data_IF_773178732634
#
_entry.id   IF_773178732634
#
_cell.length_a   1.000
_cell.length_b   1.000
_cell.length_c   1.000
_cell.angle_alpha   90.00
_cell.angle_beta   90.00
_cell.angle_gamma   90.00
#
_symmetry.space_group_name_H-M   'P 1'
#
loop_
_entity.id
_entity.type
_entity.pdbx_description
1 polymer ?
#
# COMPACT_ATOMS: atom_id res chain seq x y z
N UNK A 1 -24.78 -1.90 -13.39
CA UNK A 1 -23.54 -3.23 -13.43
C UNK A 1 -23.91 -4.14 -12.85
N UNK A 2 -24.26 -5.29 -13.64
CA UNK A 2 -24.87 -6.40 -13.29
C UNK A 2 -23.06 -7.50 -12.52
N UNK A 3 -23.61 -8.23 -11.34
CA UNK A 3 -23.23 -8.51 -10.20
C UNK A 3 -21.70 -9.52 -11.14
N UNK A 4 -21.63 -10.69 -12.22
CA UNK A 4 -21.43 -11.35 -12.96
C UNK A 4 -20.29 -10.35 -13.71
N UNK A 5 -20.77 -9.29 -14.26
CA UNK A 5 -19.46 -8.22 -14.88
C UNK A 5 -18.24 -8.01 -14.13
N UNK A 6 -19.06 -7.56 -12.98
CA UNK A 6 -17.70 -6.96 -11.88
C UNK A 6 -16.66 -8.10 -11.70
N UNK A 7 -17.28 -9.21 -11.38
CA UNK A 7 -16.70 -10.49 -10.79
C UNK A 7 -15.51 -10.86 -12.17
N UNK A 8 -16.18 -10.71 -13.28
CA UNK A 8 -14.45 -11.16 -14.21
C UNK A 8 -14.12 -10.43 -14.09
N UNK A 9 -14.10 -9.02 -14.04
CA UNK A 9 -12.53 -8.27 -13.89
C UNK A 9 -11.71 -8.83 -12.76
N UNK A 10 -12.58 -8.62 -11.50
CA UNK A 10 -11.85 -8.41 -10.40
C UNK A 10 -11.06 -10.14 -10.14
N UNK A 11 -11.64 -10.67 -10.98
CA UNK A 11 -10.98 -12.68 -10.79
C UNK A 11 -9.75 -12.35 -11.06
N UNK A 12 -10.38 -11.62 -12.85
CA UNK A 12 -8.86 -11.86 -13.50
C UNK A 12 -7.90 -10.54 -12.91
N UNK A 13 -7.90 -9.61 -12.21
CA UNK A 13 -6.71 -9.00 -11.58
C UNK A 13 -6.40 -9.44 -10.62
N UNK A 14 -7.37 -10.42 -9.95
CA UNK A 14 -6.28 -11.22 -8.29
C UNK A 14 -5.79 -11.90 -8.99
N UNK A 15 -6.09 -12.37 -10.00
CA UNK A 15 -5.28 -13.86 -10.64
C UNK A 15 -3.91 -13.33 -10.90
N UNK A 16 -3.88 -12.49 -12.11
CA UNK A 16 -2.64 -11.56 -12.77
C UNK A 16 -1.99 -11.01 -11.54
N UNK A 17 -2.46 -10.35 -9.93
CA UNK A 17 -1.87 -9.94 -8.67
C UNK A 17 -1.09 -11.00 -8.29
N UNK A 18 -1.56 -11.85 -8.02
CA UNK A 18 -1.33 -13.32 -7.58
C UNK A 18 -0.35 -13.74 -8.25
N UNK A 19 -0.44 -14.14 -9.75
CA UNK A 19 0.86 -14.71 -10.29
C UNK A 19 1.99 -14.25 -10.47
N UNK A 20 1.75 -12.44 -11.06
CA UNK A 20 2.39 -11.55 -10.61
C UNK A 20 3.52 -11.24 -9.42
N UNK A 21 2.80 -11.71 -8.34
CA UNK A 21 3.95 -11.58 -7.16
C UNK A 21 4.43 -12.89 -7.23
N UNK A 22 3.65 -14.01 -7.10
CA UNK A 22 4.66 -14.95 -6.96
C UNK A 22 5.31 -15.87 -8.12
N UNK A 23 5.46 -14.77 -9.42
CA UNK A 23 6.76 -14.82 -10.45
C UNK A 23 7.99 -14.25 -9.73
N UNK A 24 7.55 -12.80 -9.18
CA UNK A 24 8.46 -12.09 -8.82
C UNK A 24 8.76 -12.71 -7.22
N UNK A 25 8.17 -13.84 -6.76
CA UNK A 25 8.46 -14.01 -5.54
C UNK A 25 9.62 -15.33 -5.80
N UNK A 26 9.30 -16.42 -7.18
CA UNK A 26 10.51 -17.26 -7.99
C UNK A 26 11.40 -17.12 -8.27
N UNK A 27 11.80 -15.02 -8.43
CA UNK A 27 12.98 -14.70 -9.17
C UNK A 27 13.76 -14.50 -8.31
N UNK A 28 14.08 -14.70 -6.86
CA UNK A 28 14.66 -14.03 -6.32
C UNK A 28 16.34 -15.19 -6.03
N UNK A 29 16.11 -16.46 -6.49
CA UNK A 29 17.15 -17.34 -6.77
C UNK A 29 17.62 -17.19 -8.22
N UNK A 30 17.21 -16.04 -8.97
CA UNK A 30 17.94 -15.25 -9.83
C UNK A 30 18.69 -14.45 -9.76
N UNK A 31 18.51 -13.83 -8.30
CA UNK A 31 19.71 -13.28 -8.11
C UNK A 31 20.42 -13.67 -6.70
N UNK A 32 20.57 -14.42 -6.42
CA UNK A 32 21.90 -15.20 -5.99
C UNK A 32 22.53 -15.78 -7.25
N UNK A 33 22.80 -15.67 -8.61
CA UNK A 33 23.41 -16.31 -9.07
C UNK A 33 24.46 -14.76 -9.60
N UNK A 34 25.71 -15.72 -9.73
CA UNK A 34 26.96 -14.54 -10.02
C UNK A 34 26.73 -13.34 -11.37
N UNK A 35 26.08 -13.49 -12.47
CA UNK A 35 25.42 -12.91 -12.92
C UNK A 35 24.58 -11.82 -13.32
N UNK A 36 23.95 -12.30 -11.78
CA UNK A 36 23.10 -11.20 -11.16
C UNK A 36 23.43 -9.93 -10.21
N UNK A 37 25.00 -9.91 -9.65
CA UNK A 37 26.00 -9.30 -9.43
C UNK A 37 26.64 -8.45 -10.05
N UNK A 38 27.02 -9.40 -11.19
CA UNK A 38 27.44 -8.55 -12.48
C UNK A 38 26.80 -7.07 -13.40
N UNK A 39 25.23 -7.76 -13.36
CA UNK A 39 24.27 -6.34 -13.70
C UNK A 39 24.05 -5.47 -13.07
N UNK A 40 24.00 -5.75 -11.39
CA UNK A 40 22.85 -4.96 -10.75
C UNK A 40 23.86 -4.57 -9.59
N UNK A 41 25.13 -4.76 -9.45
CA UNK A 41 26.03 -4.97 -8.37
C UNK A 41 25.42 -5.47 -6.99
N UNK A 42 26.03 -5.38 -6.22
CA UNK A 42 25.91 -6.21 -4.46
C UNK A 42 25.02 -5.44 -4.10
N UNK A 43 24.80 -3.97 -4.08
CA UNK A 43 23.63 -3.19 -3.44
C UNK A 43 22.70 -3.27 -4.11
N UNK A 44 22.13 -3.35 -5.72
CA UNK A 44 20.96 -3.55 -6.47
C UNK A 44 20.70 -5.24 -6.19
N UNK A 45 21.27 -6.22 -5.87
CA UNK A 45 20.78 -7.30 -5.63
C UNK A 45 20.18 -7.16 -4.51
N UNK A 46 20.91 -6.28 -3.45
CA UNK A 46 20.69 -6.49 -1.80
C UNK A 46 18.97 -5.73 -1.93
N UNK A 47 18.86 -4.64 -2.48
CA UNK A 47 17.67 -3.57 -2.81
C UNK A 47 16.48 -4.90 -3.49
N UNK A 48 16.93 -5.29 -4.83
CA UNK A 48 15.96 -6.07 -5.24
C UNK A 48 15.38 -7.44 -4.59
N UNK A 49 16.29 -8.18 -3.38
CA UNK A 49 16.01 -9.06 -2.86
C UNK A 49 15.21 -8.59 -1.69
N UNK A 50 15.65 -7.47 -1.08
CA UNK A 50 14.51 -6.83 -0.23
C UNK A 50 13.17 -6.78 -0.52
N UNK A 51 13.15 -6.46 -1.75
CA UNK A 51 11.67 -6.32 -2.70
C UNK A 51 10.89 -7.52 -2.66
N UNK A 52 11.31 -8.33 -3.36
CA UNK A 52 11.34 -10.06 -3.90
C UNK A 52 10.78 -10.79 -2.59
N UNK A 53 11.63 -10.66 -1.60
CA UNK A 53 11.98 -11.64 -0.03
C UNK A 53 10.42 -12.10 0.79
N UNK A 54 9.97 -10.72 0.90
CA UNK A 54 8.28 -10.97 0.85
C UNK A 54 7.23 -11.96 0.44
N UNK A 55 7.65 -12.53 -0.91
CA UNK A 55 7.00 -12.70 -1.77
C UNK A 55 7.93 -14.31 -2.07
N UNK A 56 8.79 -14.63 -1.56
CA UNK A 56 9.28 -16.36 -1.89
C UNK A 56 8.68 -17.16 -1.48
N UNK A 57 8.49 -18.43 -1.91
CA UNK A 57 8.10 -20.09 -1.44
C UNK A 57 9.06 -20.46 -0.55
N UNK A 58 10.86 -19.81 -1.44
CA UNK A 58 11.98 -20.25 -0.65
C UNK A 58 12.11 -19.95 0.69
N UNK A 59 11.94 -21.34 1.42
CA UNK A 59 12.22 -21.54 2.79
C UNK A 59 13.79 -20.04 3.17
N UNK A 60 13.72 -19.58 4.21
CA UNK A 60 14.97 -18.99 3.99
C UNK A 60 16.29 -19.68 5.08
N UNK A 61 17.65 -19.53 3.76
CA UNK A 61 18.42 -20.39 4.48
C UNK A 61 18.75 -19.88 6.08
N UNK A 62 18.04 -19.09 6.86
CA UNK A 62 18.23 -19.04 8.43
C UNK A 62 17.35 -20.27 8.73
N UNK A 63 16.17 -20.62 8.58
CA UNK A 63 15.47 -21.71 9.06
C UNK A 63 16.26 -23.14 9.77
N UNK A 64 16.21 -23.14 10.58
CA UNK A 64 16.71 -24.50 11.01
C UNK A 64 18.22 -24.80 11.40
N UNK A 65 19.00 -23.30 11.99
CA UNK A 65 19.84 -23.18 12.75
C UNK A 65 19.89 -23.97 13.93
N UNK A 66 19.27 -24.05 14.66
CA UNK A 66 18.96 -25.63 15.75
C UNK A 66 19.66 -26.55 15.70
N UNK A 67 19.99 -27.18 14.18
CA UNK A 67 20.61 -28.45 13.94
C UNK A 67 19.83 -29.77 13.91
N UNK A 68 18.49 -29.76 14.19
CA UNK A 68 17.70 -30.41 14.48
C UNK A 68 16.90 -30.99 13.18
N UNK A 69 17.26 -31.89 12.06
CA UNK A 69 15.81 -32.11 11.33
C UNK A 69 14.86 -32.29 11.25
N UNK A 70 13.92 -32.87 12.77
CA UNK A 70 12.65 -32.49 12.66
C UNK A 70 11.92 -31.24 13.34
N UNK A 71 12.98 -30.71 13.67
CA UNK A 71 12.81 -28.70 14.10
C UNK A 71 12.42 -28.08 12.91
N UNK A 72 13.36 -28.01 11.75
CA UNK A 72 13.18 -28.02 10.65
C UNK A 72 12.30 -28.12 9.66
N UNK A 73 11.63 -29.56 9.58
CA UNK A 73 10.32 -29.98 8.67
C UNK A 73 9.56 -29.16 9.86
N UNK A 74 9.17 -28.81 11.31
CA UNK A 74 8.04 -27.95 11.80
C UNK A 74 8.23 -26.65 11.39
N UNK A 75 9.43 -25.78 11.69
CA UNK A 75 9.63 -24.57 10.81
C UNK A 75 9.08 -24.20 9.05
N UNK A 76 9.76 -25.12 8.60
CA UNK A 76 9.14 -25.51 7.04
C UNK A 76 7.38 -25.31 6.87
N UNK A 77 6.87 -26.23 7.91
CA UNK A 77 5.85 -26.48 7.38
C UNK A 77 4.58 -24.66 8.09
N UNK A 78 5.63 -23.97 8.87
CA UNK A 78 4.53 -22.93 9.51
C UNK A 78 5.25 -21.80 8.53
N UNK A 79 6.25 -21.60 7.63
CA UNK A 79 6.39 -20.94 6.76
C UNK A 79 5.83 -21.01 5.65
N UNK A 80 5.10 -22.37 4.83
CA UNK A 80 4.45 -22.71 3.76
C UNK A 80 2.75 -22.12 4.29
N UNK A 81 2.58 -22.64 6.00
CA UNK A 81 1.23 -22.17 6.22
C UNK A 81 1.05 -20.10 6.10
N UNK A 82 2.31 -19.32 6.45
CA UNK A 82 2.19 -18.63 5.98
C UNK A 82 2.62 -17.96 4.93
N UNK A 83 2.69 -18.50 3.83
CA UNK A 83 2.83 -17.74 2.11
C UNK A 83 1.46 -18.85 1.59
N UNK A 84 0.77 -19.52 2.09
CA UNK A 84 -0.80 -19.81 1.86
C UNK A 84 -1.61 -18.92 2.12
N UNK A 85 -1.69 -18.50 3.53
CA UNK A 85 -2.20 -17.24 4.01
C UNK A 85 -2.15 -15.95 3.47
N UNK A 86 -0.70 -15.85 2.97
CA UNK A 86 -0.46 -14.73 2.58
C UNK A 86 -1.48 -14.65 1.15
N UNK A 87 -1.06 -14.99 0.49
CA UNK A 87 -1.66 -15.77 -1.14
C UNK A 87 -2.87 -15.34 -0.98
N UNK A 88 -3.59 -15.91 -0.55
CA UNK A 88 -5.21 -16.46 -0.25
C UNK A 88 -5.80 -15.32 0.69
N UNK A 89 -5.46 -14.72 1.37
CA UNK A 89 -5.49 -13.13 2.07
C UNK A 89 -5.39 -12.34 0.95
N UNK A 90 -4.39 -12.01 0.17
CA UNK A 90 -4.36 -11.00 -0.80
C UNK A 90 -5.31 -11.48 -1.90
N UNK A 91 -5.45 -12.66 -2.54
CA UNK A 91 -6.66 -12.93 -3.46
C UNK A 91 -8.05 -12.72 -2.88
N UNK A 92 -8.34 -12.67 -2.06
CA UNK A 92 -9.83 -12.41 -1.66
C UNK A 92 -9.83 -10.87 -0.96
N UNK A 93 -9.08 -10.55 -0.37
CA UNK A 93 -9.35 -9.33 -0.06
C UNK A 93 -8.99 -8.11 -1.00
N UNK A 94 -8.36 -8.15 -2.16
CA UNK A 94 -7.96 -7.85 -3.85
C UNK A 94 -9.46 -8.10 -4.36
N UNK A 95 -10.17 -8.93 -4.33
CA UNK A 95 -11.16 -9.54 -5.27
C UNK A 95 -12.64 -8.78 -4.67
N UNK A 96 -12.67 -8.90 -3.07
CA UNK A 96 -13.57 -8.17 -2.42
C UNK A 96 -13.34 -6.39 -2.54
N UNK A 97 -12.61 -5.78 -2.35
CA UNK A 97 -12.70 -4.68 -2.75
C UNK A 97 -12.47 -4.17 -4.43
N UNK A 98 -11.88 -4.54 -4.87
CA UNK A 98 -12.34 -4.61 -6.41
C UNK A 98 -13.47 -4.97 -6.69
N UNK A 99 -14.14 -5.91 -6.53
CA UNK A 99 -16.10 -6.25 -6.60
C UNK A 99 -16.61 -5.11 -6.41
N UNK A 100 -16.03 -4.75 -5.15
CA UNK A 100 -16.47 -3.22 -4.31
C UNK A 100 -16.73 -2.14 -4.96
N UNK A 101 -15.40 -1.73 -5.61
CA UNK A 101 -15.06 -0.67 -5.83
C UNK A 101 -15.48 -0.13 -7.54
N UNK A 102 -15.14 -1.37 -8.47
CA UNK A 102 -16.06 -1.58 -9.69
C UNK A 102 -17.80 -1.22 -9.72
N UNK A 103 -18.40 -1.97 -8.72
CA UNK A 103 -19.77 -1.98 -8.32
C UNK A 103 -20.03 -0.06 -8.22
N UNK A 104 -19.15 0.52 -7.50
CA UNK A 104 -19.69 2.10 -6.85
C UNK A 104 -19.35 2.76 -7.89
N UNK A 105 -17.78 2.26 -8.71
CA UNK A 105 -17.58 3.43 -9.73
C UNK A 105 -17.40 2.62 -11.06
N UNK A 106 -18.31 2.37 -11.43
CA UNK A 106 -18.59 1.47 -13.17
C UNK A 106 -17.11 2.21 -13.91
N UNK A 107 -16.65 1.74 -14.40
CA UNK A 107 -15.55 1.92 -15.58
C UNK A 107 -15.81 2.16 -16.90
N UNK A 108 -17.21 2.97 -17.21
CA UNK A 108 -17.79 3.32 -18.51
C UNK A 108 -18.00 4.90 -18.56
N UNK A 109 -16.93 5.23 -19.66
CA UNK A 109 -16.30 6.52 -20.36
C UNK A 109 -15.19 7.33 -19.36
N UNK A 110 -14.40 7.94 -20.32
CA UNK A 110 -12.93 8.09 -20.16
C UNK A 110 -12.41 8.28 -18.83
N UNK A 111 -13.13 9.50 -17.87
CA UNK A 111 -12.72 10.01 -16.61
C UNK A 111 -13.41 8.52 -15.78
N UNK A 112 -13.84 8.05 -15.57
CA UNK A 112 -14.76 7.03 -14.32
C UNK A 112 -13.48 5.66 -14.79
N UNK A 113 -13.00 5.29 -16.11
CA UNK A 113 -11.98 4.34 -16.37
C UNK A 113 -10.98 5.10 -15.77
N UNK A 114 -10.61 6.20 -15.60
CA UNK A 114 -9.29 6.71 -15.10
C UNK A 114 -9.33 6.13 -13.44
N UNK A 115 -10.46 6.94 -13.29
CA UNK A 115 -10.68 6.68 -11.54
C UNK A 115 -10.87 5.36 -11.07
N UNK A 116 -11.44 4.29 -11.75
CA UNK A 116 -11.63 3.01 -11.15
C UNK A 116 -9.93 2.57 -11.07
N UNK A 117 -9.35 2.75 -12.05
CA UNK A 117 -8.13 2.41 -12.04
C UNK A 117 -6.97 2.75 -11.33
N UNK A 118 -7.21 3.78 -10.46
CA UNK A 118 -6.57 4.36 -9.55
C UNK A 118 -7.08 3.66 -8.09
N UNK A 119 -8.28 4.08 -8.10
CA UNK A 119 -9.32 3.21 -7.03
C UNK A 119 -8.75 1.98 -6.59
N UNK A 120 -8.23 0.94 -7.91
CA UNK A 120 -8.22 -0.60 -7.59
C UNK A 120 -7.05 -0.59 -7.09
N UNK A 121 -6.05 0.39 -8.09
CA UNK A 121 -4.30 0.03 -7.89
C UNK A 121 -3.96 0.85 -6.60
N UNK A 122 -4.90 1.64 -5.90
CA UNK A 122 -4.51 2.21 -4.59
C UNK A 122 -4.90 0.54 -3.30
N UNK A 123 -6.03 0.04 -4.15
CA UNK A 123 -6.44 -1.27 -3.15
C UNK A 123 -5.33 -2.11 -3.26
N UNK A 124 -4.50 -2.46 -4.24
CA UNK A 124 -4.10 -3.57 -4.51
C UNK A 124 -2.70 -3.45 -3.55
N UNK A 125 -2.01 -2.42 -3.28
CA UNK A 125 -1.41 -1.87 -1.57
C UNK A 125 -2.31 -2.09 -0.25
N UNK A 126 -3.40 -1.84 -0.03
CA UNK A 126 -3.95 -2.62 0.81
C UNK A 126 -4.15 -4.05 1.11
N UNK A 127 -4.72 -4.57 -0.21
CA UNK A 127 -4.98 -6.01 -0.05
C UNK A 127 -2.96 -6.94 0.47
N UNK A 128 -1.91 -5.89 -0.36
CA UNK A 128 -0.63 -6.68 -0.51
C UNK A 128 -0.59 -6.79 1.47
N UNK A 129 -0.71 -4.87 1.63
CA UNK A 129 -0.27 -4.78 3.37
C UNK A 129 -1.23 -5.54 4.20
N UNK A 130 -2.53 -5.88 4.02
CA UNK A 130 -3.24 -6.74 4.88
C UNK A 130 -2.63 -8.18 4.52
N UNK A 131 -2.32 -8.83 3.28
CA UNK A 131 -1.76 -9.98 3.28
C UNK A 131 -0.28 -10.26 4.30
N UNK A 132 0.51 -9.09 4.53
CA UNK A 132 1.70 -9.56 4.79
C UNK A 132 1.43 -9.17 6.17
N UNK A 133 0.74 -8.67 6.93
CA UNK A 133 -0.02 -8.66 8.16
C UNK A 133 -0.68 -9.82 9.24
N UNK A 134 -1.29 -10.14 8.15
CA UNK A 134 -2.17 -11.36 8.58
C UNK A 134 -1.18 -12.85 8.60
N UNK A 135 -0.10 -13.21 7.50
CA UNK A 135 0.85 -14.21 7.87
C UNK A 135 1.86 -13.96 8.22
N UNK A 136 2.28 -12.30 8.99
CA UNK A 136 3.04 -12.31 9.87
C UNK A 136 3.32 -13.58 11.00
N UNK A 137 2.27 -13.55 11.25
CA UNK A 137 2.53 -14.24 12.81
C UNK A 137 3.01 -15.55 12.89
N UNK A 138 2.44 -16.69 11.67
CA UNK A 138 3.22 -17.83 11.18
C UNK A 138 4.66 -17.54 10.39
N UNK A 139 4.96 -16.35 9.62
CA UNK A 139 6.36 -16.10 9.56
C UNK A 139 7.23 -16.02 10.43
N UNK A 140 6.67 -14.94 11.47
CA UNK A 140 7.69 -14.94 12.57
C UNK A 140 8.05 -16.31 13.50
N UNK A 141 6.58 -16.48 13.73
CA UNK A 141 6.94 -18.25 14.47
C UNK A 141 7.69 -19.20 13.67
N UNK A 142 7.99 -19.04 12.05
CA UNK A 142 8.60 -19.87 11.52
C UNK A 142 10.06 -19.73 11.04
N UNK A 143 10.61 -18.61 11.82
CA UNK A 143 11.82 -18.34 11.82
C UNK A 143 12.61 -18.28 13.78
N UNK A 144 11.89 -18.89 14.33
CA UNK A 144 12.19 -19.24 15.71
C UNK A 144 11.88 -18.06 16.87
N UNK A 145 11.66 -16.87 16.19
CA UNK A 145 11.41 -15.73 17.06
C UNK A 145 9.94 -15.69 18.18
N UNK A 146 9.63 -16.71 18.35
CA UNK A 146 7.77 -16.31 19.15
C UNK A 146 7.80 -15.93 19.98
N UNK A 147 8.87 -15.18 20.57
CA UNK A 147 8.36 -14.43 22.04
C UNK A 147 8.98 -12.82 22.32
N UNK A 148 10.36 -13.07 21.41
CA UNK A 148 11.12 -11.77 21.47
C UNK A 148 11.11 -11.05 20.10
N UNK A 149 10.66 -9.66 20.48
CA UNK A 149 10.23 -8.53 19.44
C UNK A 149 9.27 -9.20 18.32
N UNK A 150 7.88 -9.54 18.78
CA UNK A 150 7.09 -9.74 17.99
C UNK A 150 6.47 -8.31 17.24
N UNK A 151 6.18 -7.49 17.69
CA UNK A 151 5.53 -6.07 17.27
C UNK A 151 6.76 -5.78 16.37
N UNK A 152 7.74 -5.27 17.06
CA UNK A 152 9.41 -4.90 15.99
C UNK A 152 9.11 -5.51 14.64
N UNK A 153 8.80 -6.78 14.77
CA UNK A 153 8.82 -7.87 13.54
C UNK A 153 7.55 -7.70 12.79
N UNK A 154 6.48 -7.55 13.35
CA UNK A 154 5.59 -7.61 12.38
C UNK A 154 4.99 -6.02 11.97
N UNK A 155 6.07 -5.15 12.87
CA UNK A 155 5.76 -3.57 12.17
C UNK A 155 7.04 -3.60 10.88
N UNK A 156 8.17 -4.16 10.78
CA UNK A 156 8.96 -4.49 10.08
C UNK A 156 8.60 -5.15 8.65
N UNK A 157 7.68 -6.17 8.79
CA UNK A 157 6.95 -6.98 7.66
C UNK A 157 5.87 -6.12 7.16
N UNK A 158 5.16 -5.68 8.05
CA UNK A 158 4.15 -4.74 7.43
C UNK A 158 4.85 -2.83 7.18
N UNK A 159 5.82 -2.97 7.13
CA UNK A 159 7.41 -1.82 6.06
C UNK A 159 7.99 -2.80 4.80
N UNK A 160 7.70 -4.18 4.52
CA UNK A 160 8.41 -4.70 3.45
C UNK A 160 7.42 -5.06 2.49
N UNK A 161 8.24 -5.45 1.00
CA UNK A 161 7.81 -5.68 -0.08
C UNK A 161 6.62 -5.15 -0.38
N UNK A 162 6.34 -3.51 -0.53
CA UNK A 162 5.22 -3.20 -1.23
C UNK A 162 5.68 -2.57 -2.55
N UNK A 163 7.10 -2.52 -2.51
CA UNK A 163 7.24 -1.53 -3.81
C UNK A 163 7.03 -2.84 -5.21
N UNK A 164 6.74 -3.89 -5.08
CA UNK A 164 6.45 -5.04 -5.67
C UNK A 164 5.05 -4.82 -5.99
N UNK A 165 4.21 -4.71 -4.84
CA UNK A 165 2.78 -4.35 -4.96
C UNK A 165 2.32 -3.13 -5.70
N UNK A 166 3.27 -1.95 -5.60
CA UNK A 166 2.64 -0.85 -6.29
C UNK A 166 2.55 -1.13 -8.14
N UNK A 167 4.15 -1.84 -7.87
CA UNK A 167 4.45 -2.10 -10.00
C UNK A 167 3.15 -2.84 -10.25
N UNK A 168 3.07 -4.76 -9.47
CA UNK A 168 2.25 -5.58 -9.37
C UNK A 168 0.76 -5.21 -9.75
N UNK A 169 0.37 -4.40 -8.96
CA UNK A 169 -0.77 -3.14 -8.50
C UNK A 169 -1.37 -2.79 -9.81
N UNK A 170 -0.64 -2.44 -10.43
CA UNK A 170 -0.72 -1.42 -11.84
C UNK A 170 -1.59 -2.04 -12.72
N UNK A 171 -0.85 -3.64 -12.93
CA UNK A 171 -1.04 -4.17 -14.09
C UNK A 171 -2.14 -4.60 -13.89
N UNK A 172 -2.05 -5.43 -12.65
CA UNK A 172 -3.61 -5.96 -11.85
C UNK A 172 -5.01 -4.83 -12.19
N UNK A 173 -4.03 -3.70 -11.78
CA UNK A 173 -5.35 -3.01 -11.96
C UNK A 173 -6.37 -2.89 -13.44
N UNK A 174 -5.21 -2.41 -14.06
CA UNK A 174 -5.39 -2.10 -15.82
C UNK A 174 -6.11 -3.28 -16.01
N UNK A 175 -5.75 -4.49 -15.98
CA UNK A 175 -5.83 -5.89 -16.36
C UNK A 175 -7.38 -6.08 -15.70
N UNK A 176 -7.97 -5.51 -14.49
CA UNK A 176 -9.32 -5.72 -13.81
C UNK A 176 -10.14 -4.26 -14.69
N UNK A 177 -9.95 -3.32 -15.13
CA UNK A 177 -10.48 -2.48 -15.57
C UNK A 177 -11.10 -2.54 -16.97
N UNK A 178 -9.78 -3.08 -17.44
CA UNK A 178 -10.19 -3.52 -18.88
C UNK A 178 -10.81 -4.72 -19.51
N UNK A 179 -10.87 -5.60 -18.69
CA UNK A 179 -12.12 -6.91 -18.42
C UNK A 179 -13.04 -6.20 -17.94
N UNK A 180 -13.22 -4.98 -16.83
CA UNK A 180 -14.50 -5.17 -16.49
C UNK A 180 -14.95 -3.94 -17.38
N UNK A 181 -14.44 -2.86 -17.71
CA UNK A 181 -15.03 -2.09 -19.10
C UNK A 181 -15.80 -2.89 -20.48
N UNK A 182 -14.55 -3.87 -20.89
CA UNK A 182 -15.45 -4.54 -21.93
C UNK A 182 -16.70 -5.25 -21.73
N UNK A 183 -16.85 -5.44 -20.62
CA UNK A 183 -17.51 -6.57 -19.82
C UNK A 183 -19.39 -5.57 -19.87
N UNK A 184 -18.45 -4.26 -19.60
CA UNK A 184 -19.98 -3.29 -19.54
C UNK A 184 -19.87 -2.57 -20.66
N UNK A 185 -19.71 -2.63 -22.10
CA UNK A 185 -19.93 -2.33 -23.09
C UNK A 185 -21.48 -1.91 -23.94
N UNK A 186 -21.79 -1.02 -23.70
CA UNK A 186 -23.33 -1.05 -24.20
C UNK A 186 -24.08 -0.87 -22.97
N UNK A 187 -23.89 -0.81 -21.91
CA UNK A 187 -24.27 -0.26 -20.59
C UNK A 187 -24.53 1.35 -20.47
N UNK A 188 -25.78 1.62 -20.04
CA UNK A 188 -26.19 3.21 -19.98
C UNK A 188 -25.06 4.11 -19.50
N UNK A 189 -25.60 5.02 -19.52
CA UNK A 189 -24.44 5.84 -18.46
C UNK A 189 -25.45 5.83 -17.21
N UNK A 190 -24.78 5.78 -16.04
CA UNK A 190 -25.60 5.80 -14.08
C UNK A 190 -25.62 7.53 -14.58
N UNK A 191 -26.71 7.63 -14.20
CA UNK A 191 -27.47 9.35 -13.49
C UNK A 191 -26.43 10.11 -12.68
N UNK A 192 -25.60 10.80 -12.68
CA UNK A 192 -25.08 11.76 -11.55
C UNK A 192 -26.07 12.60 -10.50
N UNK A 193 -25.84 11.78 -9.79
CA UNK A 193 -25.94 12.57 -8.19
C UNK A 193 -25.74 14.44 -8.12
N UNK A 194 -26.78 15.43 -8.62
CA UNK A 194 -25.89 17.00 -8.10
C UNK A 194 -25.87 16.64 -6.58
N UNK A 195 -24.49 16.84 -5.93
CA UNK A 195 -24.58 16.59 -4.87
C UNK A 195 -24.24 18.66 -4.71
N UNK A 196 -24.85 18.87 -3.38
CA UNK A 196 -24.37 20.79 -3.12
C UNK A 196 -23.12 20.61 -3.17
N UNK A 197 -22.53 21.83 -3.59
CA UNK A 197 -20.91 22.09 -3.34
C UNK A 197 -20.71 22.54 -2.42
N UNK A 198 -21.11 23.25 -1.88
CA UNK A 198 -21.08 23.76 -0.42
C UNK A 198 -20.41 22.45 0.97
N UNK A 199 -21.44 21.50 0.92
CA UNK A 199 -21.00 20.44 1.89
C UNK A 199 -20.53 19.72 1.33
N UNK A 200 -19.97 19.21 0.07
CA UNK A 200 -19.16 18.19 -0.41
C UNK A 200 -17.70 19.38 -0.16
N UNK A 201 -17.60 20.47 -0.50
CA UNK A 201 -15.98 21.30 0.10
C UNK A 201 -15.69 21.26 1.68
N UNK A 202 -16.72 21.22 2.44
CA UNK A 202 -16.91 21.09 4.23
C UNK A 202 -16.11 19.16 4.34
N UNK A 203 -17.14 18.90 3.61
CA UNK A 203 -16.57 17.05 3.99
C UNK A 203 -14.95 16.90 3.45
N UNK A 204 -14.65 17.50 2.02
CA UNK A 204 -13.48 17.45 2.04
C UNK A 204 -12.35 17.96 2.40
N UNK A 205 -12.79 19.35 3.33
CA UNK A 205 -11.97 20.06 4.48
C UNK A 205 -11.80 19.20 5.09
N UNK A 206 -12.77 18.54 5.86
CA UNK A 206 -12.85 17.94 7.45
C UNK A 206 -11.97 16.77 7.10
N UNK A 207 -11.95 15.38 5.80
CA UNK A 207 -11.63 14.78 5.49
C UNK A 207 -9.78 15.21 5.45
N UNK A 208 -9.68 16.50 5.06
CA UNK A 208 -7.85 16.47 4.65
C UNK A 208 -7.33 17.20 6.01
N UNK A 209 -8.39 17.56 6.80
CA UNK A 209 -7.47 17.91 8.02
C UNK A 209 -6.91 17.22 9.03
N UNK A 210 -7.92 15.74 9.02
CA UNK A 210 -7.57 14.75 9.49
C UNK A 210 -6.13 13.75 9.05
N UNK A 211 -5.75 13.70 7.32
CA UNK A 211 -4.64 13.53 6.86
C UNK A 211 -3.86 14.37 7.20
N UNK A 212 -4.08 15.92 7.23
CA UNK A 212 -2.66 17.20 7.61
C UNK A 212 -2.23 16.74 8.96
N UNK A 213 -3.04 16.35 9.74
CA UNK A 213 -2.85 16.38 11.42
C UNK A 213 -1.45 15.05 11.63
N UNK A 214 -2.30 13.91 10.89
CA UNK A 214 -1.01 12.83 10.29
C UNK A 214 0.33 13.40 9.80
N UNK A 215 0.29 13.86 8.80
CA UNK A 215 1.41 14.33 7.69
C UNK A 215 2.22 15.55 8.53
N UNK A 216 1.72 16.52 9.45
CA UNK A 216 2.39 17.63 10.38
C UNK A 216 2.34 17.52 11.35
N UNK A 217 1.79 17.07 12.35
CA UNK A 217 1.81 16.65 13.79
C UNK A 217 2.20 15.76 14.35
N UNK A 218 1.54 14.53 13.70
CA UNK A 218 2.50 13.09 14.23
C UNK A 218 3.36 12.82 13.46
N UNK A 219 3.49 13.26 12.15
CA UNK A 219 5.10 12.95 11.72
C UNK A 219 6.28 13.86 12.58
N UNK A 220 6.00 14.89 12.69
CA UNK A 220 7.00 15.83 13.30
C UNK A 220 7.91 15.09 14.28
N UNK A 221 8.88 14.68 13.66
CA UNK A 221 10.09 14.05 14.91
C UNK A 221 10.26 14.42 16.47
N UNK A 222 10.09 15.30 17.41
CA UNK A 222 9.42 15.33 18.21
C UNK A 222 8.43 14.58 18.66
N UNK A 223 6.75 14.75 18.14
CA UNK A 223 5.93 14.11 18.24
C UNK A 223 5.59 12.59 18.14
N UNK A 224 6.72 11.96 16.87
CA UNK A 224 7.26 10.77 16.55
C UNK A 224 7.72 10.30 17.52
N UNK A 225 9.15 11.09 17.85
CA UNK A 225 9.89 10.31 19.46
C UNK A 225 8.76 9.94 20.46
N UNK A 226 8.03 10.80 20.54
CA UNK A 226 7.34 11.19 22.27
C UNK A 226 6.13 9.67 21.84
N UNK A 227 5.57 9.39 20.24
CA UNK A 227 4.94 8.49 20.36
C UNK A 227 5.66 7.09 20.30
N UNK A 228 7.14 7.03 20.27
CA UNK A 228 7.39 6.11 20.29
C UNK A 228 8.28 4.91 21.65
N UNK A 229 8.54 6.48 22.70
CA UNK A 229 8.36 6.57 23.59
C UNK A 229 7.25 5.91 25.26
N UNK A 230 6.21 6.80 24.68
CA UNK A 230 5.08 6.68 25.15
C UNK A 230 4.29 5.70 25.09
N UNK A 231 4.55 4.30 23.95
CA UNK A 231 4.12 3.16 23.92
C UNK A 231 4.34 2.65 25.09
N UNK A 232 3.34 1.15 25.57
CA UNK A 232 3.79 1.15 26.56
C UNK A 232 4.44 -0.23 26.87
N UNK A 233 4.66 -0.43 25.59
CA UNK A 233 6.31 -0.83 25.33
C UNK A 233 7.15 -0.31 24.36
N UNK A 234 8.50 -0.34 24.64
CA UNK A 234 9.34 0.11 23.46
C UNK A 234 8.60 -1.11 22.07
N UNK A 235 8.49 -1.96 21.81
CA UNK A 235 7.68 -3.08 20.78
C UNK A 235 6.88 -2.22 20.32
N UNK A 236 5.63 -1.63 21.30
CA UNK A 236 3.93 -1.27 20.96
C UNK A 236 4.44 0.44 20.07
N UNK A 237 5.40 1.10 20.41
CA UNK A 237 6.22 2.40 19.49
C UNK A 237 6.14 2.07 18.26
N UNK A 238 7.06 1.39 17.56
CA UNK A 238 7.31 0.56 16.64
C UNK A 238 6.02 0.60 16.00
N UNK A 239 5.40 -0.12 16.18
CA UNK A 239 4.10 -0.22 15.55
C UNK A 239 3.03 1.04 15.83
N UNK A 240 2.82 1.62 16.42
CA UNK A 240 2.08 2.83 17.07
C UNK A 240 2.61 3.76 15.75
N UNK A 241 4.02 3.07 15.43
CA UNK A 241 4.96 4.28 14.55
C UNK A 241 4.38 4.12 12.86
N UNK A 242 4.04 2.42 12.75
CA UNK A 242 3.94 2.39 11.28
C UNK A 242 2.17 2.85 10.93
N UNK A 243 1.67 2.68 11.80
CA UNK A 243 -0.22 2.79 11.95
C UNK A 243 -0.21 4.32 11.64
N UNK A 244 0.38 5.22 12.44
CA UNK A 244 0.22 6.37 12.66
C UNK A 244 1.27 7.77 11.74
N UNK A 245 2.29 7.23 11.34
CA UNK A 245 2.75 7.92 10.22
C UNK A 245 2.80 7.82 9.11
N UNK A 246 2.07 8.99 8.30
CA UNK A 246 2.00 8.92 7.23
C UNK A 246 3.37 9.10 6.65
N UNK A 247 4.24 10.46 7.51
CA UNK A 247 5.54 10.36 6.48
C UNK A 247 6.29 10.78 7.74
N UNK A 248 7.74 11.33 7.62
CA UNK A 248 8.68 11.98 8.63
C UNK A 248 8.50 13.27 8.53
N UNK A 249 8.99 14.19 9.37
CA UNK A 249 9.42 15.46 9.86
C UNK A 249 10.22 16.15 10.29
N UNK A 250 11.12 16.96 10.15
CA UNK A 250 12.18 17.58 11.17
C UNK A 250 12.44 18.93 10.47
N UNK A 251 12.97 19.96 11.65
CA UNK A 251 12.78 21.29 11.65
C UNK A 251 14.02 21.14 10.47
N UNK A 252 14.19 22.52 9.85
CA UNK A 252 16.14 22.60 8.89
C UNK A 252 16.50 22.78 9.32
N UNK A 253 17.75 21.46 8.89
CA UNK A 253 19.06 22.19 9.67
C UNK A 253 20.14 23.24 8.70
N UNK A 254 20.60 23.97 9.35
CA UNK A 254 21.28 25.02 8.78
C UNK A 254 22.13 24.34 7.24
N UNK A 255 22.09 24.96 6.32
CA UNK A 255 22.54 24.76 4.95
C UNK A 255 21.66 23.83 4.08
N UNK A 256 20.32 23.74 4.70
CA UNK A 256 19.53 22.60 3.59
C UNK A 256 17.76 23.12 3.62
N UNK A 257 17.63 24.55 3.25
CA UNK A 257 16.38 25.29 3.01
C UNK A 257 16.00 25.12 2.02
N UNK A 258 15.88 25.08 0.78
CA UNK A 258 15.72 24.54 -0.62
C UNK A 258 14.97 23.29 -0.74
N UNK A 259 15.86 22.55 -0.45
CA UNK A 259 15.49 20.82 -0.31
C UNK A 259 14.84 20.26 0.97
N UNK A 260 14.57 21.29 2.07
CA UNK A 260 13.50 21.07 3.35
C UNK A 260 12.05 21.90 2.23
N UNK A 261 12.40 22.72 1.53
CA UNK A 261 11.43 23.64 1.04
C UNK A 261 10.65 22.56 -0.32
N UNK A 262 11.10 21.58 -0.61
CA UNK A 262 10.76 21.01 -1.86
C UNK A 262 10.14 19.39 -1.44
N UNK A 263 10.81 19.19 -0.02
CA UNK A 263 9.97 18.02 0.79
C UNK A 263 8.47 18.25 1.14
N UNK A 264 8.58 19.98 1.42
CA UNK A 264 7.21 20.35 2.39
C UNK A 264 5.89 20.47 1.02
N UNK A 265 6.38 20.95 -0.33
CA UNK A 265 5.87 20.89 -1.67
C UNK A 265 5.26 19.86 -1.84
N UNK A 266 5.86 18.63 -2.03
CA UNK A 266 5.38 17.63 -2.18
C UNK A 266 4.45 17.09 -0.86
N UNK A 267 4.50 17.37 0.51
CA UNK A 267 3.49 17.18 1.29
C UNK A 267 2.25 18.04 1.00
N UNK A 268 2.09 19.12 1.00
CA UNK A 268 1.55 20.18 0.05
C UNK A 268 0.31 19.47 -1.01
N UNK A 269 1.06 19.07 -1.92
CA UNK A 269 0.63 18.28 -3.03
C UNK A 269 -0.21 16.82 -2.67
N UNK A 270 0.38 16.48 -1.66
CA UNK A 270 -0.63 15.27 -1.12
C UNK A 270 -1.78 15.84 -0.52
N UNK A 271 -2.17 16.83 0.18
CA UNK A 271 -2.94 17.05 0.87
C UNK A 271 -3.89 18.01 -0.58
N UNK A 272 -3.13 18.44 -0.85
CA UNK A 272 -4.39 19.29 -2.18
C UNK A 272 -4.65 18.24 -3.68
N UNK A 273 -4.50 17.10 -3.48
CA UNK A 273 -4.41 15.75 -4.46
C UNK A 273 -5.95 15.62 -3.60
N UNK A 274 -5.74 14.55 -2.19
CA UNK A 274 -6.39 14.54 -1.55
C UNK A 274 -7.88 15.45 -1.32
N UNK A 275 -7.90 16.14 -1.09
CA UNK A 275 -8.85 17.72 -0.59
C UNK A 275 -9.97 17.43 -2.23
N UNK A 276 -8.52 17.61 -3.54
CA UNK A 276 -9.81 17.63 -4.99
C UNK A 276 -10.42 16.38 -5.04
N UNK A 277 -10.18 15.27 -4.72
CA UNK A 277 -10.23 13.62 -5.16
C UNK A 277 -11.35 13.55 -4.28
N UNK A 278 -11.40 13.74 -2.42
CA UNK A 278 -12.78 13.32 -1.89
C UNK A 278 -13.67 14.90 -1.75
N UNK A 279 -13.71 16.18 -2.78
CA UNK A 279 -14.52 16.85 -3.18
C UNK A 279 -15.22 15.93 -4.51
N UNK A 280 -14.85 15.57 -5.16
CA UNK A 280 -15.46 14.92 -6.36
C UNK A 280 -15.75 13.69 -6.01
N UNK A 281 -15.75 13.04 -4.94
CA UNK A 281 -16.54 11.51 -4.77
C UNK A 281 -17.53 11.45 -4.61
N UNK A 282 -18.31 12.29 -3.94
CA UNK A 282 -20.08 12.22 -4.12
C UNK A 282 -20.45 12.28 -4.86
N UNK A 283 -20.33 13.17 -6.63
CA UNK A 283 -20.68 13.19 -7.58
C UNK A 283 -20.03 12.01 -8.52
N UNK A 284 -19.15 11.60 -8.35
CA UNK A 284 -18.79 10.14 -9.49
C UNK A 284 -19.53 8.99 -8.55
N UNK A 285 -19.68 8.54 -7.21
CA UNK A 285 -20.08 7.33 -7.03
C UNK A 285 -21.58 7.53 -7.22
N UNK A 286 -21.81 5.91 -7.34
CA UNK A 286 -23.13 5.71 -7.95
C UNK A 286 -23.95 5.43 -6.81
N UNK A 287 -23.35 5.61 -5.57
CA UNK A 287 -24.21 5.77 -4.40
C UNK A 287 -23.46 5.87 -3.18
N UNK A 288 -23.60 7.61 -2.46
CA UNK A 288 -22.46 7.41 -1.47
C UNK A 288 -23.16 7.38 -0.21
N UNK A 289 -22.57 5.63 -0.09
CA UNK A 289 -22.60 4.65 1.36
C UNK A 289 -21.60 5.14 2.12
N UNK A 290 -21.56 4.96 3.40
CA UNK A 290 -20.09 4.99 4.33
C UNK A 290 -19.46 4.24 4.25
N UNK A 291 -20.03 2.79 4.13
CA UNK A 291 -18.29 2.16 3.27
C UNK A 291 -17.79 2.33 2.05
N UNK A 292 -18.63 3.23 1.12
CA UNK A 292 -17.86 3.46 0.00
C UNK A 292 -16.87 4.44 0.59
N UNK A 293 -17.73 5.74 0.83
CA UNK A 293 -16.83 6.98 1.15
C UNK A 293 -15.34 6.44 2.11
N UNK A 294 -15.15 5.32 2.93
CA UNK A 294 -14.22 5.07 4.13
C UNK A 294 -13.34 4.25 2.80
N UNK A 295 -13.54 3.66 2.09
CA UNK A 295 -12.85 2.63 0.89
C UNK A 295 -12.27 3.32 0.48
N UNK A 296 -12.84 4.51 0.02
CA UNK A 296 -12.44 5.58 -1.41
C UNK A 296 -11.24 6.61 -0.75
N UNK A 297 -11.73 6.96 0.33
CA UNK A 297 -11.03 7.60 1.37
C UNK A 297 -9.41 7.13 1.45
N UNK A 298 -9.37 5.66 1.72
CA UNK A 298 -8.24 4.90 1.78
C UNK A 298 -7.49 5.30 0.63
N UNK A 299 -8.06 4.88 -0.93
CA UNK A 299 -7.39 4.83 -1.89
C UNK A 299 -7.33 6.36 -2.36
N UNK A 300 -8.12 7.72 -1.97
CA UNK A 300 -7.12 8.75 -2.80
C UNK A 300 -6.03 9.06 -1.66
N UNK A 301 -5.96 8.85 -0.19
CA UNK A 301 -5.32 8.65 0.36
C UNK A 301 -3.42 7.77 0.62
N UNK A 302 -3.85 7.03 -0.45
CA UNK A 302 -2.79 6.23 -0.65
C UNK A 302 -2.03 6.99 -2.19
N UNK A 303 -3.09 7.18 -3.03
CA UNK A 303 -2.82 7.98 -4.34
C UNK A 303 -1.75 9.14 -3.88
N UNK A 304 -2.42 10.13 -2.48
CA UNK A 304 -1.89 11.00 -2.20
C UNK A 304 -0.41 10.98 -2.29
N UNK A 305 -0.38 9.90 -1.47
CA UNK A 305 1.32 9.56 -0.79
C UNK A 305 1.74 8.98 -1.93
N UNK A 306 1.82 8.24 -2.85
CA UNK A 306 2.52 7.67 -3.70
C UNK A 306 2.99 9.05 -4.67
N UNK A 307 2.18 9.72 -4.53
CA UNK A 307 2.15 11.11 -5.63
C UNK A 307 3.25 12.60 -4.97
N UNK A 308 3.31 12.12 -3.27
CA UNK A 308 4.18 12.67 -2.39
C UNK A 308 5.52 11.90 -3.02
N UNK A 309 5.33 10.58 -2.56
CA UNK A 309 6.91 9.90 -2.99
C UNK A 309 7.53 9.86 -4.51
N UNK A 310 6.75 9.99 -5.35
CA UNK A 310 7.40 10.15 -6.69
C UNK A 310 7.84 11.68 -6.74
N UNK A 311 7.13 12.32 -6.06
CA UNK A 311 8.13 14.05 -5.46
C UNK A 311 9.09 13.74 -5.10
N UNK A 312 9.37 13.06 -4.20
CA UNK A 312 10.83 13.02 -3.19
C UNK A 312 11.63 11.85 -4.03
N UNK A 313 11.17 11.25 -4.65
CA UNK A 313 12.24 10.29 -5.29
C UNK A 313 12.66 10.96 -6.73
N UNK A 314 11.88 12.07 -7.36
CA UNK A 314 12.89 12.71 -8.52
C UNK A 314 13.67 13.94 -7.73
N UNK A 315 13.27 14.73 -6.87
CA UNK A 315 13.95 15.57 -5.67
C UNK A 315 15.29 15.31 -5.34
N UNK A 316 15.35 14.27 -5.03
CA UNK A 316 16.34 13.44 -4.32
C UNK A 316 17.22 12.46 -5.83
N UNK A 317 18.06 13.79 -5.80
CA UNK A 317 19.09 13.51 -6.46
C UNK A 317 19.99 12.31 -7.54
N UNK A 318 20.89 12.55 -7.98
CA UNK A 318 21.44 11.13 -8.66
C UNK A 318 21.88 10.00 -7.35
N UNK A 319 21.69 8.90 -7.41
CA UNK A 319 21.74 8.29 -6.58
C UNK A 319 23.03 7.46 -6.87
N UNK A 320 24.23 7.39 -5.71
CA UNK A 320 25.47 7.11 -5.79
C UNK A 320 25.51 5.28 -6.02
N UNK A 321 24.17 4.33 -5.25
CA UNK A 321 23.95 3.26 -5.46
C UNK A 321 23.45 2.64 -6.41
N UNK A 322 22.81 3.57 -7.85
CA UNK A 322 21.97 2.94 -9.14
C UNK A 322 20.58 4.01 -8.58
N UNK A 323 19.86 3.83 -9.41
CA UNK A 323 18.60 4.42 -9.86
C UNK A 323 17.57 3.39 -8.71
N UNK A 324 17.55 2.53 -8.24
CA UNK A 324 17.15 1.40 -7.79
C UNK A 324 16.64 1.77 -6.28
N UNK A 325 17.54 2.60 -5.59
CA UNK A 325 17.45 3.14 -4.20
C UNK A 325 16.52 4.08 -4.40
N UNK A 326 16.24 4.98 -5.52
CA UNK A 326 15.34 6.41 -5.16
C UNK A 326 14.11 5.59 -5.00
N UNK A 327 13.41 4.44 -5.45
CA UNK A 327 12.36 3.75 -5.37
C UNK A 327 11.99 2.90 -4.26
N UNK A 328 13.35 2.82 -3.09
CA UNK A 328 12.84 1.84 -2.22
C UNK A 328 11.74 2.36 -1.12
N UNK A 329 11.40 3.93 -1.08
CA UNK A 329 10.23 4.55 -0.10
C UNK A 329 8.77 4.33 -1.17
N UNK A 330 8.82 3.40 -2.04
CA UNK A 330 7.12 3.22 -2.96
C UNK A 330 6.36 2.44 -1.84
N UNK A 331 5.30 2.90 -1.44
CA UNK A 331 4.73 2.29 -0.86
C UNK A 331 4.69 2.10 0.55
N UNK A 332 5.30 2.88 1.03
CA UNK A 332 5.86 3.74 2.15
C UNK A 332 4.72 4.04 3.02
N UNK A 333 4.56 3.81 4.57
CA UNK A 333 3.44 4.25 5.08
C UNK A 333 1.92 3.76 4.58
N UNK A 334 1.72 3.10 3.54
CA UNK A 334 0.14 2.76 3.48
C UNK A 334 -0.41 2.04 4.94
N UNK A 335 -0.13 1.38 5.28
CA UNK A 335 -0.91 1.45 7.26
C UNK A 335 -1.47 2.71 7.35
N UNK A 336 -0.74 3.42 7.94
CA UNK A 336 -1.44 4.97 8.32
C UNK A 336 -2.26 5.50 6.97
N UNK A 337 -1.90 5.03 5.59
CA UNK A 337 -3.20 5.78 4.89
C UNK A 337 -4.58 4.77 5.45
N UNK A 338 -3.88 3.53 5.35
CA UNK A 338 -5.52 2.63 5.54
C UNK A 338 -6.13 3.30 6.94
N UNK A 339 -5.54 3.59 7.91
CA UNK A 339 -6.01 4.39 9.39
C UNK A 339 -6.85 5.93 9.15
N UNK A 340 -6.02 6.70 8.79
CA UNK A 340 -6.40 8.11 8.21
C UNK A 340 -7.31 8.34 7.31
N UNK A 341 -6.89 7.16 6.17
CA UNK A 341 -7.79 7.39 4.87
C UNK A 341 -9.64 6.57 5.56
N UNK A 342 -9.28 5.60 6.21
CA UNK A 342 -10.57 5.64 6.68
C UNK A 342 -11.37 6.50 7.53
N UNK A 343 -10.80 6.89 8.27
CA UNK A 343 -10.97 8.40 9.12
C UNK A 343 -11.25 9.57 8.53
N UNK A 344 -10.95 10.14 7.47
CA UNK A 344 -11.34 10.62 6.52
C UNK A 344 -12.05 10.86 5.77
N UNK A 345 -12.53 9.02 5.32
CA UNK A 345 -13.86 9.08 4.65
C UNK A 345 -15.33 8.57 5.48
N UNK A 346 -14.89 8.93 6.77
CA UNK A 346 -16.10 8.61 7.75
C UNK A 346 -16.47 10.30 7.70
N UNK A 347 -15.21 11.34 8.76
CA UNK A 347 -15.40 12.70 8.86
C UNK A 347 -16.33 13.19 7.66
N UNK A 348 -15.78 12.65 6.28
CA UNK A 348 -16.47 13.30 4.72
C UNK A 348 -17.91 12.72 4.24
N UNK A 349 -18.32 11.49 5.80
CA UNK A 349 -20.08 11.17 5.80
C UNK A 349 -20.58 12.51 6.26
N UNK A 350 -20.51 12.94 7.10
CA UNK A 350 -20.94 13.64 8.36
C UNK A 350 -21.63 15.07 7.89
#
# INVERSE_FOLDING_TARGET
MTYGRAVTGALAGGVALAVLLWWAGASVDALQLPGATGQFGIDGVRILGGWLGPWTYEVPAELGASGDPSDLERYRGLYETAMQIRYGVLFVCFLAGALFLIRRLPPVGARRIWMSFLAVWAWCLVSGTLAVSLSAPWAIAARGSGSYRFLPNLASSMASGHQLVVGAGLVAAAVTVIVAGLAARGAQPVPQNVVRTGAARLAASLGTAVIAVSLIVLSYQRVAAAIQEAGASAEAGDLARQLLLLGIWSAPSDGMSTTWLLYRAADALVLVVVWFALRLLPALLTRATFPALMAYGVCVTIFGLLCGQVVRAVVDGPDPYGGLNRWSGMGAGVPAAVVFGALAGAVATG
#
